data_IF_750487903832
#
_entry.id   IF_750487903832
#
_cell.length_a   1.000
_cell.length_b   1.000
_cell.length_c   1.000
_cell.angle_alpha   90.00
_cell.angle_beta   90.00
_cell.angle_gamma   90.00
#
_symmetry.space_group_name_H-M   'P 1'
#
loop_
_entity.id
_entity.type
_entity.pdbx_description
1 polymer ?
#
# COMPACT_ATOMS: atom_id res chain seq x y z
N UNK A 1 69.51 -55.01 37.49
CA UNK A 1 70.16 -53.80 36.70
C UNK A 1 69.40 -52.87 36.77
N UNK A 2 69.83 -51.44 36.99
CA UNK A 2 69.53 -50.25 37.48
C UNK A 2 68.98 -48.91 36.40
N UNK A 3 68.02 -48.85 35.71
CA UNK A 3 67.43 -47.73 35.79
C UNK A 3 68.01 -47.18 34.34
N UNK A 4 66.92 -46.76 33.22
CA UNK A 4 67.14 -45.96 32.39
C UNK A 4 67.35 -44.47 32.74
N UNK A 5 68.31 -43.49 31.65
CA UNK A 5 68.65 -42.54 31.55
C UNK A 5 68.08 -42.22 29.86
N UNK A 6 66.63 -41.41 30.09
CA UNK A 6 66.26 -40.74 29.43
C UNK A 6 66.58 -39.23 29.63
N UNK A 7 67.91 -38.89 29.53
CA UNK A 7 68.57 -37.26 29.20
C UNK A 7 68.03 -36.43 27.97
N UNK A 8 67.25 -36.44 28.22
CA UNK A 8 66.72 -34.98 26.64
C UNK A 8 67.77 -33.80 27.09
N UNK A 9 68.17 -33.48 25.93
CA UNK A 9 68.94 -32.43 25.77
C UNK A 9 68.52 -31.18 26.38
N UNK A 10 69.50 -30.22 27.11
CA UNK A 10 68.97 -29.07 27.43
C UNK A 10 68.50 -28.07 26.67
N UNK A 11 68.70 -28.34 25.76
CA UNK A 11 68.37 -27.23 24.33
C UNK A 11 66.40 -28.00 23.75
N UNK A 12 66.28 -29.41 24.03
CA UNK A 12 65.17 -29.60 23.97
C UNK A 12 63.76 -29.82 24.77
N UNK A 13 65.05 -29.36 26.35
CA UNK A 13 64.23 -29.05 27.88
C UNK A 13 63.59 -27.73 27.25
N UNK A 14 64.35 -26.83 26.50
CA UNK A 14 64.20 -25.49 26.56
C UNK A 14 62.83 -25.12 25.76
N UNK A 15 62.82 -25.89 24.37
CA UNK A 15 62.12 -26.01 23.62
C UNK A 15 60.63 -26.33 24.00
N UNK A 16 60.88 -27.66 24.87
CA UNK A 16 59.80 -28.11 25.45
C UNK A 16 58.98 -26.94 25.97
N UNK A 17 59.76 -26.18 27.01
CA UNK A 17 59.22 -24.87 28.18
C UNK A 17 58.49 -24.05 27.17
N UNK A 18 59.16 -23.59 26.11
CA UNK A 18 58.24 -22.54 25.43
C UNK A 18 57.12 -22.94 24.95
N UNK A 19 57.05 -24.59 24.33
CA UNK A 19 55.81 -25.26 23.98
C UNK A 19 54.81 -24.74 25.04
N UNK A 20 55.43 -25.28 26.00
CA UNK A 20 54.18 -25.33 27.09
C UNK A 20 53.53 -23.95 27.96
N UNK A 21 54.81 -22.98 27.88
CA UNK A 21 54.32 -21.81 27.90
C UNK A 21 52.98 -21.30 26.87
N UNK A 22 53.36 -21.39 25.75
CA UNK A 22 53.05 -21.28 24.36
C UNK A 22 51.14 -22.02 24.77
N UNK A 23 51.53 -23.37 24.67
CA UNK A 23 49.85 -23.83 24.89
C UNK A 23 49.16 -23.15 25.83
N UNK A 24 50.03 -23.19 27.25
CA UNK A 24 49.04 -22.53 28.35
C UNK A 24 48.47 -20.61 28.20
N UNK A 25 49.45 -19.91 27.25
CA UNK A 25 48.73 -19.42 26.99
C UNK A 25 47.52 -18.86 26.23
N UNK A 26 47.48 -20.47 25.02
CA UNK A 26 46.76 -20.39 24.42
C UNK A 26 45.09 -21.29 24.93
N UNK A 27 45.44 -22.01 25.85
CA UNK A 27 44.53 -22.19 26.85
C UNK A 27 43.60 -21.38 27.98
N UNK A 28 43.97 -20.38 28.03
CA UNK A 28 43.56 -19.04 28.56
C UNK A 28 43.04 -18.17 27.92
N UNK A 29 43.96 -17.79 26.57
CA UNK A 29 43.60 -17.02 25.58
C UNK A 29 41.90 -17.41 25.57
N UNK A 30 41.97 -18.35 24.52
CA UNK A 30 40.93 -18.96 24.01
C UNK A 30 39.12 -18.61 24.96
N UNK A 31 39.61 -18.79 26.06
CA UNK A 31 38.57 -18.47 26.99
C UNK A 31 37.47 -17.50 27.30
N UNK A 32 39.13 -16.68 27.36
CA UNK A 32 38.92 -15.34 27.77
C UNK A 32 38.06 -14.53 26.59
N UNK A 33 38.68 -14.53 25.32
CA UNK A 33 38.05 -14.32 24.16
C UNK A 33 36.67 -14.65 23.94
N UNK A 34 36.28 -16.41 23.60
CA UNK A 34 34.85 -15.88 24.25
C UNK A 34 33.70 -15.75 25.05
N UNK A 35 34.60 -15.45 26.13
CA UNK A 35 33.41 -14.95 27.00
C UNK A 35 33.50 -13.41 26.86
N UNK A 36 35.09 -12.42 26.10
CA UNK A 36 34.67 -11.44 25.81
C UNK A 36 33.62 -10.82 24.43
N UNK A 37 33.55 -12.51 23.84
CA UNK A 37 32.50 -12.32 22.32
C UNK A 37 31.46 -12.09 23.38
N UNK A 38 30.53 -13.68 24.12
CA UNK A 38 29.52 -13.74 24.81
C UNK A 38 29.08 -12.18 25.39
N UNK A 39 29.78 -11.69 25.81
CA UNK A 39 29.34 -10.36 26.66
C UNK A 39 29.16 -9.36 25.46
N UNK A 40 29.97 -9.32 24.69
CA UNK A 40 29.87 -8.53 23.60
C UNK A 40 28.47 -8.54 23.07
N UNK A 41 28.21 -9.56 22.46
CA UNK A 41 26.74 -10.36 21.57
C UNK A 41 25.74 -9.77 22.92
N UNK A 42 25.77 -9.75 23.92
CA UNK A 42 24.69 -9.51 25.28
C UNK A 42 24.51 -8.49 24.88
N UNK A 43 25.43 -7.67 25.21
CA UNK A 43 25.40 -6.01 24.96
C UNK A 43 24.65 -5.64 23.47
N UNK A 44 25.17 -6.53 22.76
CA UNK A 44 24.10 -5.77 21.24
C UNK A 44 22.99 -6.20 21.51
N UNK A 45 22.70 -8.00 21.51
CA UNK A 45 21.82 -7.97 22.19
C UNK A 45 20.11 -7.05 23.06
N UNK A 46 21.04 -7.10 23.97
CA UNK A 46 20.18 -5.88 25.20
C UNK A 46 20.03 -4.59 24.39
N UNK A 47 20.69 -3.85 23.66
CA UNK A 47 20.79 -2.64 23.29
C UNK A 47 19.47 -2.66 21.88
N UNK A 48 20.19 -3.43 21.02
CA UNK A 48 18.92 -4.11 20.03
C UNK A 48 17.34 -3.70 20.69
N UNK A 49 17.30 -4.70 21.38
CA UNK A 49 15.91 -5.25 22.53
C UNK A 49 15.43 -3.71 23.22
N UNK A 50 15.80 -2.98 23.67
CA UNK A 50 15.51 -1.65 24.32
C UNK A 50 15.16 -0.94 22.47
N UNK A 51 16.19 -0.25 22.04
CA UNK A 51 15.71 0.33 21.02
C UNK A 51 14.57 -0.15 20.34
N UNK A 52 14.30 -1.52 19.41
CA UNK A 52 13.39 -1.39 19.56
C UNK A 52 12.03 -1.69 20.10
N UNK A 53 12.08 -1.85 21.33
CA UNK A 53 11.09 -2.00 22.43
C UNK A 53 10.59 -0.47 22.14
N UNK A 54 11.81 0.47 22.14
CA UNK A 54 11.03 2.41 22.67
C UNK A 54 10.82 2.78 21.17
N UNK A 55 11.13 2.18 20.30
CA UNK A 55 10.72 2.41 18.58
C UNK A 55 9.85 2.05 18.52
N UNK A 56 8.78 1.04 19.11
CA UNK A 56 7.65 -0.05 19.13
C UNK A 56 6.50 0.85 19.90
N UNK A 57 7.49 1.54 20.55
CA UNK A 57 6.24 2.18 21.78
C UNK A 57 6.18 3.66 21.37
N UNK A 58 7.70 4.86 20.99
CA UNK A 58 7.09 5.74 19.38
C UNK A 58 5.98 5.46 18.69
N UNK A 59 6.34 4.47 17.58
CA UNK A 59 5.29 4.63 17.01
C UNK A 59 3.82 3.64 17.30
N UNK A 60 3.60 3.65 18.42
CA UNK A 60 2.24 3.15 19.22
C UNK A 60 1.26 4.38 19.41
N UNK A 61 2.16 5.21 20.83
CA UNK A 61 1.65 6.42 20.73
C UNK A 61 1.55 7.34 19.92
N UNK A 62 2.01 7.34 18.99
CA UNK A 62 2.03 8.40 17.36
C UNK A 62 0.83 7.73 17.06
N UNK A 63 0.67 6.27 16.40
CA UNK A 63 -0.57 6.34 15.74
C UNK A 63 -1.47 6.11 16.67
N UNK A 64 -1.74 6.08 18.16
CA UNK A 64 -3.01 6.75 18.81
C UNK A 64 -3.31 7.87 18.99
N UNK A 65 -2.02 9.53 19.16
CA UNK A 65 -2.44 10.54 18.85
C UNK A 65 -3.16 10.85 17.67
N UNK A 66 -2.45 10.04 16.66
CA UNK A 66 -3.21 10.25 15.34
C UNK A 66 -4.81 9.83 14.27
N UNK A 67 -4.66 8.82 15.61
CA UNK A 67 -6.18 8.28 15.00
C UNK A 67 -7.40 9.40 16.19
N UNK A 68 -6.75 9.50 17.53
CA UNK A 68 -7.53 10.81 18.65
C UNK A 68 -7.47 11.99 17.40
N UNK A 69 -6.72 12.59 16.99
CA UNK A 69 -6.41 13.98 16.09
C UNK A 69 -7.85 13.44 14.86
N UNK A 70 -7.76 12.13 13.90
CA UNK A 70 -8.66 12.21 12.74
C UNK A 70 -9.98 11.51 13.88
N UNK A 71 -10.34 11.26 15.47
CA UNK A 71 -11.20 11.50 15.86
C UNK A 71 -12.23 12.92 16.15
N UNK A 72 -11.60 13.48 16.31
CA UNK A 72 -11.48 15.21 16.71
C UNK A 72 -12.15 15.98 15.37
N UNK A 73 -11.55 15.74 14.35
CA UNK A 73 -11.73 16.20 12.85
C UNK A 73 -13.31 15.57 12.74
N UNK A 74 -13.11 14.38 12.48
CA UNK A 74 -14.85 13.41 11.89
C UNK A 74 -16.25 13.79 13.27
N UNK A 75 -15.75 14.01 14.60
CA UNK A 75 -16.76 14.94 15.22
C UNK A 75 -17.06 16.50 14.86
N UNK A 76 -16.13 16.64 14.43
CA UNK A 76 -16.18 18.44 13.93
C UNK A 76 -17.08 18.19 12.74
N UNK A 77 -16.75 17.15 11.77
CA UNK A 77 -17.59 17.81 10.62
C UNK A 77 -18.43 17.32 10.53
N UNK A 78 -19.38 15.89 11.48
CA UNK A 78 -20.16 15.44 11.51
C UNK A 78 -21.48 16.68 12.71
N UNK A 79 -20.54 17.68 13.49
CA UNK A 79 -21.31 18.48 13.92
C UNK A 79 -22.02 19.90 13.02
N UNK A 80 -20.86 20.02 11.66
CA UNK A 80 -21.36 21.28 10.95
C UNK A 80 -21.94 20.70 9.67
N UNK A 81 -22.02 19.21 9.94
CA UNK A 81 -23.46 18.72 8.58
C UNK A 81 -24.80 18.64 9.40
N UNK A 82 -24.83 18.21 10.83
CA UNK A 82 -26.14 18.40 11.54
C UNK A 82 -26.63 19.71 11.35
N UNK A 83 -25.83 20.86 11.69
CA UNK A 83 -26.09 22.57 11.54
C UNK A 83 -25.99 22.67 10.21
N UNK A 84 -25.80 22.17 9.09
CA UNK A 84 -26.14 22.60 7.72
C UNK A 84 -27.47 21.68 7.37
N UNK A 85 -27.67 21.03 7.76
CA UNK A 85 -29.21 20.16 7.41
C UNK A 85 -30.51 20.67 8.62
N UNK A 86 -29.66 21.38 9.38
CA UNK A 86 -31.15 21.95 9.95
C UNK A 86 -31.10 23.33 9.71
N UNK A 87 -30.06 24.06 9.03
CA UNK A 87 -30.44 24.92 8.45
C UNK A 87 -31.61 25.16 7.41
N UNK A 88 -30.71 23.89 6.13
CA UNK A 88 -31.34 23.77 5.15
C UNK A 88 -32.83 23.59 5.19
N UNK A 89 -33.49 22.54 6.23
CA UNK A 89 -34.53 22.23 6.44
C UNK A 89 -35.37 23.98 6.97
N UNK A 90 -34.89 24.69 7.67
CA UNK A 90 -35.48 25.71 8.84
C UNK A 90 -35.99 26.34 7.72
N UNK A 91 -34.75 26.36 6.27
CA UNK A 91 -35.45 27.56 5.11
C UNK A 91 -36.19 26.74 3.81
N UNK A 92 -35.99 25.46 3.68
CA UNK A 92 -37.03 25.02 2.97
C UNK A 92 -38.70 25.18 3.79
N UNK A 93 -38.58 24.81 5.10
CA UNK A 93 -39.79 25.48 6.18
C UNK A 93 -40.40 26.93 5.88
N UNK A 94 -39.61 28.02 5.90
CA UNK A 94 -39.48 29.64 5.38
C UNK A 94 -39.85 29.92 4.43
N UNK A 95 -39.84 29.10 2.99
CA UNK A 95 -39.82 28.81 1.82
C UNK A 95 -41.47 29.09 1.29
N UNK A 96 -41.37 27.66 2.30
CA UNK A 96 -42.93 26.97 1.97
C UNK A 96 -44.04 27.67 2.87
N UNK A 97 -43.69 28.47 3.74
CA UNK A 97 -44.63 29.41 4.69
C UNK A 97 -45.00 30.73 3.58
N UNK A 98 -43.43 31.24 2.97
CA UNK A 98 -43.97 32.46 2.33
C UNK A 98 -45.21 32.10 0.50
N UNK A 99 -44.62 31.07 0.31
CA UNK A 99 -46.06 30.54 -0.78
C UNK A 99 -46.87 30.20 -0.18
N UNK A 100 -47.34 29.70 0.90
CA UNK A 100 -48.67 29.75 1.63
C UNK A 100 -49.24 30.78 1.35
N UNK A 101 -48.37 31.98 2.52
CA UNK A 101 -49.04 33.44 1.95
C UNK A 101 -49.34 33.74 0.83
N UNK A 102 -48.45 33.66 -0.13
CA UNK A 102 -48.44 34.05 -1.68
C UNK A 102 -49.64 33.73 -2.27
N UNK A 103 -50.24 32.54 -2.12
CA UNK A 103 -51.25 32.09 -2.29
C UNK A 103 -52.52 32.27 -2.13
N UNK A 104 -52.96 32.95 -0.41
CA UNK A 104 -53.77 33.85 -0.26
C UNK A 104 -54.81 34.85 -1.01
N UNK A 105 -53.06 35.45 -1.13
CA UNK A 105 -53.48 37.09 -1.57
C UNK A 105 -53.59 37.29 -2.77
N UNK A 106 -53.11 36.13 -4.18
CA UNK A 106 -53.77 35.62 -5.27
C UNK A 106 -55.44 35.31 -5.54
N UNK A 107 -56.39 35.32 -4.71
CA UNK A 107 -57.45 34.80 -5.10
C UNK A 107 -58.85 35.99 -5.10
N UNK A 108 -58.32 37.36 -4.79
CA UNK A 108 -59.19 38.13 -5.82
C UNK A 108 -59.11 39.15 -6.97
N UNK A 109 -58.13 38.21 -7.92
CA UNK A 109 -57.93 38.98 -9.19
C UNK A 109 -57.92 37.79 -10.28
N UNK A 110 -58.96 36.86 -10.77
CA UNK A 110 -59.12 36.63 -12.10
C UNK A 110 -60.32 36.17 -11.93
N UNK A 111 -61.74 37.18 -12.82
CA UNK A 111 -62.85 36.56 -13.64
C UNK A 111 -62.31 36.86 -14.84
N UNK A 112 -62.13 36.35 -15.63
CA UNK A 112 -62.55 36.46 -17.45
C UNK A 112 -61.45 35.31 -18.32
N UNK A 113 -61.42 34.35 -18.49
CA UNK A 113 -60.72 33.80 -19.63
C UNK A 113 -61.85 32.68 -19.79
N UNK A 114 -62.74 32.56 -21.28
CA UNK A 114 -63.49 31.55 -21.95
C UNK A 114 -61.59 30.25 -22.43
N UNK A 115 -62.19 28.90 -22.37
CA UNK A 115 -62.25 27.94 -23.21
C UNK A 115 -61.51 28.08 -24.29
N UNK A 116 -60.88 27.21 -24.39
CA UNK A 116 -60.38 26.36 -26.32
C UNK A 116 -59.44 25.00 -25.99
N UNK A 117 -59.93 23.92 -25.77
CA UNK A 117 -59.86 22.52 -26.40
C UNK A 117 -58.48 22.08 -26.53
N UNK A 118 -58.14 20.91 -26.13
CA UNK A 118 -57.13 19.95 -27.08
C UNK A 118 -56.36 20.04 -28.18
N UNK A 119 -55.13 19.72 -28.19
CA UNK A 119 -54.71 18.25 -28.24
C UNK A 119 -53.14 18.07 -28.21
N UNK A 120 -53.02 16.25 -27.81
CA UNK A 120 -52.03 15.82 -28.61
C UNK A 120 -50.66 16.16 -28.15
N UNK A 121 -49.92 15.37 -27.40
CA UNK A 121 -48.37 15.02 -28.02
C UNK A 121 -47.79 14.04 -26.95
N UNK A 122 -48.16 13.21 -26.99
CA UNK A 122 -47.37 11.73 -26.04
C UNK A 122 -46.41 12.05 -27.20
N UNK A 123 -45.17 12.19 -26.79
CA UNK A 123 -43.87 11.51 -27.33
C UNK A 123 -42.55 11.70 -26.58
N UNK A 124 -42.81 10.04 -25.92
CA UNK A 124 -42.16 9.17 -25.52
C UNK A 124 -40.65 9.78 -26.09
N UNK A 125 -39.68 10.33 -25.14
CA UNK A 125 -38.31 10.09 -25.56
C UNK A 125 -38.18 9.04 -24.11
N UNK A 126 -37.42 7.62 -24.40
CA UNK A 126 -36.27 6.90 -24.07
C UNK A 126 -35.40 7.35 -23.83
N UNK A 127 -35.15 8.08 -22.97
CA UNK A 127 -33.19 8.75 -22.71
C UNK A 127 -32.19 7.59 -21.84
N UNK A 128 -32.23 6.63 -22.20
CA UNK A 128 -31.22 5.66 -21.89
C UNK A 128 -30.25 6.65 -21.17
N UNK A 129 -29.67 6.28 -19.56
CA UNK A 129 -28.85 6.78 -19.42
C UNK A 129 -27.57 7.00 -20.44
N UNK A 130 -26.77 7.60 -20.91
CA UNK A 130 -25.73 7.52 -21.69
C UNK A 130 -24.96 7.19 -20.85
N UNK A 131 -24.65 6.02 -20.52
CA UNK A 131 -23.09 5.53 -20.34
C UNK A 131 -21.94 6.52 -20.11
N UNK A 132 -21.71 7.19 -19.57
CA UNK A 132 -21.02 8.12 -18.77
C UNK A 132 -19.64 7.47 -19.77
N UNK A 133 -18.88 7.10 -20.83
CA UNK A 133 -17.75 6.87 -21.39
C UNK A 133 -16.38 8.52 -21.46
N UNK A 134 -16.72 8.46 -20.09
CA UNK A 134 -15.42 9.48 -20.17
C UNK A 134 -14.24 9.24 -20.88
N UNK A 135 -13.42 10.09 -22.23
CA UNK A 135 -13.07 10.03 -22.25
C UNK A 135 -11.29 10.35 -22.31
N UNK A 136 -11.01 9.36 -20.87
CA UNK A 136 -9.74 9.67 -19.78
C UNK A 136 -8.56 9.50 -20.92
N UNK A 137 -7.32 10.07 -20.71
CA UNK A 137 -6.52 10.00 -21.72
C UNK A 137 -5.87 8.20 -21.55
N UNK A 138 -5.12 8.24 -22.22
CA UNK A 138 -4.50 6.93 -22.21
C UNK A 138 -3.24 6.63 -21.23
N UNK A 139 -2.73 5.87 -20.37
CA UNK A 139 -1.65 5.94 -19.65
C UNK A 139 -0.64 5.87 -20.54
N UNK A 140 0.52 6.73 -19.62
CA UNK A 140 1.83 7.09 -20.41
C UNK A 140 2.62 5.59 -20.09
N UNK A 141 3.34 5.10 -21.04
CA UNK A 141 3.98 3.43 -20.85
C UNK A 141 4.85 3.50 -19.42
N UNK A 142 4.59 3.01 -19.11
CA UNK A 142 5.69 2.45 -17.71
C UNK A 142 6.78 1.50 -18.09
N UNK A 143 8.01 2.13 -18.18
CA UNK A 143 9.15 1.80 -18.18
C UNK A 143 9.79 0.74 -16.66
N UNK A 144 8.76 0.52 -15.82
CA UNK A 144 9.88 0.33 -14.47
C UNK A 144 10.68 1.06 -13.68
N UNK A 145 10.76 2.33 -14.08
CA UNK A 145 11.18 3.30 -13.36
C UNK A 145 10.39 3.83 -12.22
N UNK A 146 10.95 4.21 -10.70
CA UNK A 146 10.19 3.83 -9.50
C UNK A 146 9.14 5.45 -9.29
N UNK A 147 9.78 6.61 -10.19
CA UNK A 147 9.09 7.65 -9.87
C UNK A 147 7.98 7.70 -10.96
N UNK A 148 7.88 7.15 -12.05
CA UNK A 148 6.78 6.73 -13.22
C UNK A 148 5.87 5.92 -12.48
N UNK A 149 6.06 4.71 -11.65
CA UNK A 149 5.01 3.74 -10.91
C UNK A 149 3.52 4.26 -10.15
N UNK A 150 4.01 5.30 -9.66
CA UNK A 150 2.90 5.99 -8.85
C UNK A 150 1.81 6.89 -9.97
N UNK A 151 2.47 7.62 -10.60
CA UNK A 151 1.65 8.00 -11.42
C UNK A 151 1.12 7.36 -12.75
N UNK A 152 1.71 5.84 -13.46
CA UNK A 152 1.40 5.00 -13.41
C UNK A 152 -0.21 4.69 -13.21
N UNK A 153 -0.06 3.77 -11.65
CA UNK A 153 -1.13 3.45 -11.49
C UNK A 153 -2.48 4.39 -11.14
N UNK A 154 -1.94 5.45 -10.70
CA UNK A 154 -3.04 6.63 -10.51
C UNK A 154 -3.84 7.01 -12.08
N UNK A 155 -3.03 6.94 -13.26
CA UNK A 155 -3.55 6.87 -14.57
C UNK A 155 -4.52 5.14 -14.45
N UNK A 156 -3.90 4.47 -14.19
CA UNK A 156 -5.24 2.91 -14.50
C UNK A 156 -6.38 3.38 -13.78
N UNK A 157 -5.89 3.21 -12.25
CA UNK A 157 -7.25 3.58 -11.75
C UNK A 157 -8.22 4.57 -12.15
N UNK A 158 -7.68 5.86 -13.08
CA UNK A 158 -9.10 6.88 -13.39
C UNK A 158 -9.23 5.77 -14.35
N UNK A 159 -8.66 5.27 -15.40
CA UNK A 159 -9.27 4.94 -17.05
C UNK A 159 -10.35 3.54 -16.03
N UNK A 160 -10.03 2.54 -14.91
CA UNK A 160 -11.11 1.72 -14.74
C UNK A 160 -12.14 2.13 -14.26
N UNK A 161 -11.87 3.23 -13.18
CA UNK A 161 -13.00 4.12 -12.49
C UNK A 161 -14.08 4.91 -13.60
N UNK A 162 -13.39 5.20 -14.40
CA UNK A 162 -14.19 5.84 -15.91
C UNK A 162 -14.76 4.68 -16.69
N UNK A 163 -14.24 3.55 -16.84
CA UNK A 163 -14.62 2.36 -17.60
C UNK A 163 -15.49 1.39 -17.03
N UNK A 164 -16.20 0.77 -15.77
CA UNK A 164 -16.17 0.22 -15.52
C UNK A 164 -16.71 -1.10 -16.39
N UNK A 165 -17.59 -0.55 -17.20
CA UNK A 165 -18.25 -1.70 -18.02
C UNK A 165 -17.30 -2.19 -19.13
N UNK A 166 -15.99 -1.90 -19.19
CA UNK A 166 -15.08 -2.22 -20.36
C UNK A 166 -14.25 -3.31 -19.47
N UNK A 167 -14.79 -3.39 -18.16
CA UNK A 167 -13.05 -3.56 -17.49
C UNK A 167 -14.12 -4.70 -16.67
N UNK A 168 -14.59 -5.30 -16.39
CA UNK A 168 -15.65 -5.72 -15.62
C UNK A 168 -14.91 -7.39 -14.26
N UNK A 169 -13.65 -7.91 -14.97
CA UNK A 169 -12.57 -8.45 -14.83
C UNK A 169 -11.54 -7.95 -14.70
N UNK A 170 -10.67 -8.52 -13.06
CA UNK A 170 -9.65 -7.97 -13.18
C UNK A 170 -8.34 -8.77 -13.45
N UNK A 171 -8.57 -9.53 -14.61
CA UNK A 171 -7.70 -10.16 -15.84
C UNK A 171 -7.54 -9.33 -16.78
N UNK A 172 -8.82 -8.69 -17.30
CA UNK A 172 -9.26 -7.47 -18.20
C UNK A 172 -8.04 -6.25 -18.01
N UNK A 173 -8.18 -5.59 -16.91
CA UNK A 173 -7.45 -4.92 -15.92
C UNK A 173 -5.61 -4.85 -15.80
N UNK A 174 -5.63 -6.11 -15.79
CA UNK A 174 -4.54 -6.84 -15.65
C UNK A 174 -3.74 -6.61 -17.51
N UNK A 175 -4.56 -7.22 -17.90
CA UNK A 175 -3.73 -7.33 -18.73
C UNK A 175 -4.02 -6.01 -20.12
N UNK A 176 -4.42 -5.20 -19.79
CA UNK A 176 -4.98 -3.54 -20.42
C UNK A 176 -3.47 -3.15 -19.60
N UNK A 177 -3.38 -3.26 -18.34
CA UNK A 177 -2.28 -2.46 -17.52
C UNK A 177 -0.47 -2.77 -18.02
N UNK A 178 -0.65 -4.21 -18.58
CA UNK A 178 0.49 -4.57 -19.02
C UNK A 178 0.93 -4.24 -20.67
N UNK A 179 0.07 -4.73 -21.35
CA UNK A 179 0.00 -3.73 -22.68
C UNK A 179 0.63 -1.95 -21.98
N UNK A 180 0.78 -1.61 -21.71
CA UNK A 180 1.19 -0.03 -21.42
C UNK A 180 2.56 -0.45 -20.45
N UNK A 181 2.97 -1.49 -20.13
CA UNK A 181 4.13 -1.84 -19.62
C UNK A 181 5.45 -1.64 -20.55
N UNK A 182 6.52 -1.40 -20.58
CA UNK A 182 7.56 -1.40 -21.29
C UNK A 182 8.81 -1.76 -20.73
N UNK A 183 10.07 -2.36 -21.64
CA UNK A 183 11.29 -2.20 -21.31
C UNK A 183 11.36 -3.18 -20.11
N UNK A 184 12.12 -3.16 -19.08
CA UNK A 184 11.91 -3.79 -17.69
C UNK A 184 10.85 -4.17 -16.86
N UNK A 185 9.85 -3.58 -17.06
CA UNK A 185 8.58 -3.89 -16.64
C UNK A 185 7.76 -4.86 -17.29
N UNK A 186 8.07 -4.92 -19.13
CA UNK A 186 7.84 -6.50 -19.48
C UNK A 186 7.90 -7.31 -19.67
N UNK A 187 9.67 -7.33 -19.57
CA UNK A 187 10.45 -8.57 -19.21
C UNK A 187 10.22 -8.98 -17.92
N UNK A 188 9.89 -8.41 -17.24
CA UNK A 188 9.20 -8.72 -15.70
C UNK A 188 7.95 -9.68 -16.03
N UNK A 189 7.01 -9.46 -16.67
CA UNK A 189 5.56 -9.61 -16.72
C UNK A 189 5.74 -11.28 -18.02
N UNK A 190 6.76 -10.60 -18.70
CA UNK A 190 6.71 -12.02 -19.73
C UNK A 190 6.45 -13.40 -19.54
N UNK A 191 7.52 -14.29 -18.74
CA UNK A 191 7.27 -15.66 -18.10
C UNK A 191 5.96 -15.55 -17.24
N UNK A 192 5.15 -14.55 -16.85
CA UNK A 192 3.29 -15.08 -16.34
C UNK A 192 2.99 -15.01 -16.90
N UNK A 193 2.72 -14.12 -18.36
CA UNK A 193 2.10 -14.10 -19.65
C UNK A 193 2.06 -15.07 -20.48
N UNK A 194 3.08 -16.10 -20.60
CA UNK A 194 4.04 -17.81 -21.01
C UNK A 194 3.09 -18.50 -20.16
N UNK A 195 2.47 -18.03 -18.70
CA UNK A 195 1.75 -19.41 -18.31
C UNK A 195 0.43 -18.71 -17.66
N UNK A 196 -0.14 -18.37 -18.86
CA UNK A 196 -1.32 -17.83 -19.08
C UNK A 196 -2.41 -18.69 -19.14
N UNK A 197 -1.89 -19.88 -20.37
CA UNK A 197 -3.19 -20.90 -20.63
C UNK A 197 -2.61 -22.17 -19.89
N UNK A 198 -1.39 -22.13 -18.48
CA UNK A 198 -1.11 -23.07 -17.91
C UNK A 198 -1.94 -23.54 -16.83
N UNK A 199 -2.11 -24.89 -16.39
CA UNK A 199 -2.89 -25.49 -15.45
C UNK A 199 -3.48 -24.60 -14.35
N UNK A 200 -2.37 -23.80 -13.71
CA UNK A 200 -2.43 -22.87 -12.28
C UNK A 200 -1.88 -21.79 -12.74
N UNK A 201 -2.43 -21.05 -13.24
CA UNK A 201 -2.52 -19.54 -13.48
C UNK A 201 -2.05 -18.79 -12.28
N UNK A 202 -0.75 -17.88 -12.52
CA UNK A 202 -0.30 -17.13 -11.63
C UNK A 202 -1.25 -16.24 -11.00
N UNK A 203 -1.65 -16.04 -9.40
CA UNK A 203 -2.91 -15.23 -8.85
C UNK A 203 -2.86 -13.39 -9.46
N UNK A 204 -0.74 -13.29 -10.19
CA UNK A 204 -0.75 -11.99 -9.99
C UNK A 204 -1.57 -11.41 -11.31
N UNK A 205 -2.36 -12.48 -12.41
CA UNK A 205 -2.93 -12.19 -13.60
C UNK A 205 -4.13 -12.00 -13.32
N UNK A 206 -4.96 -12.69 -12.19
CA UNK A 206 -6.24 -12.67 -11.83
C UNK A 206 -6.49 -11.62 -10.42
N UNK A 207 -5.90 -10.89 -9.69
CA UNK A 207 -5.97 -10.85 -8.69
C UNK A 207 -5.29 -8.83 -8.81
N UNK A 208 -6.14 -7.79 -9.26
CA UNK A 208 -5.43 -6.61 -9.28
C UNK A 208 -4.53 -6.19 -8.47
N UNK A 209 -4.94 -6.25 -6.69
CA UNK A 209 -4.39 -5.78 -5.70
C UNK A 209 -2.80 -6.75 -5.22
N UNK A 210 -2.72 -7.96 -6.13
CA UNK A 210 -1.89 -8.87 -6.06
C UNK A 210 -0.57 -8.42 -7.46
N UNK A 211 -0.84 -7.86 -7.94
CA UNK A 211 -0.39 -7.41 -9.07
C UNK A 211 0.10 -5.81 -9.13
N UNK A 212 -0.75 -5.14 -8.24
CA UNK A 212 0.20 -3.96 -8.10
C UNK A 212 0.91 -4.04 -6.48
N UNK A 213 0.47 -4.95 -5.78
CA UNK A 213 1.59 -5.30 -4.71
C UNK A 213 2.83 -5.98 -5.26
N UNK A 214 3.19 -6.76 -6.05
CA UNK A 214 4.01 -7.35 -6.46
C UNK A 214 4.86 -6.72 -7.68
N UNK A 215 4.41 -5.69 -8.13
CA UNK A 215 5.14 -4.13 -8.82
C UNK A 215 5.39 -3.62 -8.13
N UNK A 216 4.88 -3.16 -6.97
CA UNK A 216 5.82 -2.37 -6.14
C UNK A 216 6.66 -2.84 -5.11
N UNK A 217 6.62 -4.15 -4.99
CA UNK A 217 7.82 -5.05 -4.15
C UNK A 217 8.58 -5.30 -5.03
N UNK A 218 8.75 -5.38 -6.49
CA UNK A 218 9.53 -5.71 -7.52
C UNK A 218 10.72 -4.01 -7.67
N UNK A 219 9.83 -3.10 -7.37
CA UNK A 219 10.73 -1.66 -6.89
C UNK A 219 11.50 -1.94 -5.48
N UNK A 220 11.71 -2.39 -4.77
CA UNK A 220 12.25 -2.85 -3.32
C UNK A 220 13.66 -3.23 -4.32
N UNK A 221 14.81 -2.71 -4.38
CA UNK A 221 16.58 -3.48 -4.62
C UNK A 221 16.43 -4.68 -4.33
N UNK A 222 15.61 -5.19 -3.27
CA UNK A 222 16.11 -6.37 -2.93
C UNK A 222 15.95 -7.54 -4.03
N UNK A 223 15.40 -7.52 -5.05
CA UNK A 223 14.75 -8.91 -6.06
C UNK A 223 15.74 -8.65 -7.07
N UNK A 224 16.46 -8.03 -7.42
CA UNK A 224 17.35 -8.07 -8.56
C UNK A 224 18.64 -8.90 -8.23
N UNK A 225 18.51 -9.59 -7.43
CA UNK A 225 19.49 -11.14 -6.72
C UNK A 225 19.14 -11.64 -6.76
N UNK A 226 18.10 -12.52 -6.60
CA UNK A 226 17.22 -13.62 -6.61
C UNK A 226 16.85 -14.39 -8.05
N UNK A 227 16.98 -13.82 -9.17
CA UNK A 227 16.72 -14.08 -10.11
C UNK A 227 18.18 -14.18 -11.25
N UNK A 228 19.15 -15.13 -10.25
CA UNK A 228 20.70 -15.12 -11.01
C UNK A 228 21.27 -16.13 -10.10
N UNK A 229 20.55 -17.11 -9.83
CA UNK A 229 21.07 -18.39 -9.30
C UNK A 229 20.35 -19.53 -10.15
#
# INVERSE_FOLDING_TARGET
MFSSETNLSEEQIEILNNFLSQFQALQESIPAQLESFSNTLSLVENNLNEKLSTEIGHALAQADADIKTLGEEIRGFMDTQVVLKANILAEHRAAEARERRASRTGTRASMYAPDATDEDTARRTQSGNPLIMLKVKEPQPFSGKANQCNAFFSQLTLVFASNPLRFESDQAKILYAISYMTHVAFAYMEPYLQDIDSPNPPEILFSLPVFKDTIIKAKRPCLRLCNQI
#
